data_IF_110325243916
#
_entry.id   IF_110325243916
#
_cell.length_a   1.000
_cell.length_b   1.000
_cell.length_c   1.000
_cell.angle_alpha   90.00
_cell.angle_beta   90.00
_cell.angle_gamma   90.00
#
_symmetry.space_group_name_H-M   'P 1'
#
loop_
_entity.id
_entity.type
_entity.pdbx_description
1 polymer ?
#
# COMPACT_ATOMS: atom_id res chain seq x y z
N UNK A 1 34.35 3.45 -14.47
CA UNK A 1 33.53 1.45 -13.94
C UNK A 1 33.01 1.66 -12.99
N UNK A 2 31.79 1.26 -13.11
CA UNK A 2 30.83 1.36 -11.92
C UNK A 2 30.57 -0.28 -11.59
N UNK A 3 31.14 0.22 -9.83
CA UNK A 3 30.61 -1.21 -9.19
C UNK A 3 28.96 -1.70 -9.03
N UNK A 4 28.64 -2.56 -9.38
CA UNK A 4 27.32 -3.34 -9.44
C UNK A 4 27.84 -4.02 -8.25
N UNK A 5 27.02 -3.04 -7.18
CA UNK A 5 26.58 -3.42 -6.19
C UNK A 5 25.91 -5.31 -6.64
N UNK A 6 26.42 -6.15 -5.66
CA UNK A 6 26.17 -7.81 -5.64
C UNK A 6 24.60 -7.40 -4.99
N UNK A 7 23.35 -8.50 -5.43
CA UNK A 7 22.41 -8.29 -4.53
C UNK A 7 22.71 -8.62 -2.87
N UNK A 8 22.81 -7.45 -1.85
CA UNK A 8 23.15 -8.25 -0.78
C UNK A 8 22.38 -9.86 -0.62
N UNK A 9 23.18 -10.61 -0.05
CA UNK A 9 22.62 -11.42 0.08
C UNK A 9 21.64 -11.80 1.52
N UNK A 10 20.67 -12.50 1.34
CA UNK A 10 19.79 -12.70 2.48
C UNK A 10 21.14 -13.28 3.28
N UNK A 11 20.36 -13.00 4.87
CA UNK A 11 21.32 -13.49 5.75
C UNK A 11 20.28 -14.51 6.85
N UNK A 12 20.61 -15.31 7.74
CA UNK A 12 20.02 -15.36 8.89
C UNK A 12 19.02 -14.87 9.54
N UNK A 13 20.18 -14.06 10.04
CA UNK A 13 19.25 -12.47 10.85
C UNK A 13 18.15 -12.22 10.39
N UNK A 14 18.20 -11.39 8.93
CA UNK A 14 17.55 -10.69 8.71
C UNK A 14 16.23 -11.83 7.79
N UNK A 15 16.39 -13.09 7.92
CA UNK A 15 15.20 -13.81 7.66
C UNK A 15 14.34 -14.18 8.81
N UNK A 16 15.18 -14.34 9.92
CA UNK A 16 14.38 -14.44 11.25
C UNK A 16 13.66 -13.18 11.93
N UNK A 17 14.68 -12.13 11.11
CA UNK A 17 13.40 -10.90 11.32
C UNK A 17 12.77 -10.01 10.63
N UNK A 18 11.86 -10.78 9.30
CA UNK A 18 11.55 -10.88 8.50
C UNK A 18 10.11 -10.20 8.55
N UNK A 19 9.32 -8.63 9.09
CA UNK A 19 8.27 -8.51 9.29
C UNK A 19 7.68 -8.09 7.91
N UNK A 20 6.22 -8.49 8.51
CA UNK A 20 4.82 -8.48 7.45
C UNK A 20 3.90 -7.38 8.26
N UNK A 21 3.95 -6.81 9.12
CA UNK A 21 2.98 -6.77 9.97
C UNK A 21 2.85 -5.03 9.26
N UNK A 22 3.32 -4.68 8.47
CA UNK A 22 3.22 -3.06 8.41
C UNK A 22 1.99 -3.90 6.92
N UNK A 23 2.38 -4.60 5.89
CA UNK A 23 1.04 -4.92 5.25
C UNK A 23 -0.25 -5.14 5.85
N UNK A 24 -0.38 -6.13 6.87
CA UNK A 24 -1.47 -6.37 7.53
C UNK A 24 -2.00 -4.72 7.61
N UNK A 25 -1.36 -3.47 8.94
CA UNK A 25 -1.80 -2.76 8.76
C UNK A 25 -2.32 -1.46 8.16
N UNK A 26 -1.36 -1.75 6.92
CA UNK A 26 -2.08 -1.10 5.51
C UNK A 26 -3.05 -1.25 4.92
N UNK A 27 -3.28 -2.94 4.92
CA UNK A 27 -4.76 -3.76 4.46
C UNK A 27 -5.86 -3.38 5.25
N UNK A 28 -5.71 -2.82 6.55
CA UNK A 28 -6.79 -2.64 7.33
C UNK A 28 -7.19 -1.03 7.14
N UNK A 29 -5.91 -0.34 7.02
CA UNK A 29 -6.43 1.19 7.16
C UNK A 29 -7.01 1.34 5.36
N UNK A 30 -6.31 0.99 4.29
CA UNK A 30 -6.91 1.02 3.16
C UNK A 30 -8.55 0.77 2.80
N UNK A 31 -8.87 -0.76 3.81
CA UNK A 31 -10.60 -0.65 3.54
C UNK A 31 -11.34 0.26 4.42
N UNK A 32 -10.64 0.74 5.90
CA UNK A 32 -11.12 1.40 6.47
C UNK A 32 -11.77 2.82 5.66
N UNK A 33 -10.35 3.60 5.04
CA UNK A 33 -10.34 4.62 3.98
C UNK A 33 -11.78 4.62 2.40
N UNK A 34 -11.38 3.09 2.33
CA UNK A 34 -12.69 3.31 1.03
C UNK A 34 -13.80 3.07 1.64
N UNK A 35 -14.15 2.60 2.84
CA UNK A 35 -15.60 2.81 3.61
C UNK A 35 -16.01 4.48 3.91
N UNK A 36 -14.91 5.11 4.79
CA UNK A 36 -15.11 6.26 4.73
C UNK A 36 -15.32 7.53 3.26
N UNK A 37 -14.95 7.06 2.55
CA UNK A 37 -15.29 7.68 1.38
C UNK A 37 -16.04 7.18 0.49
N UNK A 38 -16.84 6.34 0.70
CA UNK A 38 -18.25 5.52 -0.01
C UNK A 38 -19.46 6.42 1.15
N UNK A 39 -18.47 6.44 2.62
CA UNK A 39 -20.06 6.87 3.34
C UNK A 39 -19.82 8.39 2.99
N UNK A 40 -18.86 9.38 3.11
CA UNK A 40 -18.70 10.27 2.87
C UNK A 40 -19.50 11.03 1.93
N UNK A 41 -19.68 10.25 0.84
CA UNK A 41 -19.85 10.73 -0.50
C UNK A 41 -21.68 10.62 -0.85
N UNK A 42 -22.35 9.41 -0.12
CA UNK A 42 -23.70 8.90 -0.10
C UNK A 42 -23.93 10.29 0.94
N UNK A 43 -23.19 10.22 1.70
CA UNK A 43 -23.86 12.06 2.54
C UNK A 43 -23.95 13.14 1.63
N UNK A 44 -22.82 12.94 1.08
CA UNK A 44 -23.00 14.29 0.15
C UNK A 44 -23.86 14.01 -1.20
N UNK A 45 -24.16 13.66 -1.67
CA UNK A 45 -25.01 13.12 -2.67
C UNK A 45 -27.13 13.40 -1.43
N UNK A 46 -26.45 13.11 -0.82
CA UNK A 46 -28.23 13.19 0.31
C UNK A 46 -28.20 14.69 0.31
N UNK A 47 -27.30 15.42 1.03
CA UNK A 47 -26.81 16.76 0.94
C UNK A 47 -27.56 17.89 -0.02
N UNK A 48 -27.45 17.06 -1.09
CA UNK A 48 -27.49 17.82 -2.79
C UNK A 48 -28.96 17.87 -2.86
N UNK A 49 -29.48 16.92 -2.71
CA UNK A 49 -30.92 16.29 -3.33
C UNK A 49 -31.97 17.04 -1.84
N UNK A 50 -31.65 17.05 -0.65
CA UNK A 50 -32.45 17.45 0.16
C UNK A 50 -31.34 18.33 1.35
N UNK A 51 -30.90 20.30 0.73
CA UNK A 51 -30.30 20.75 1.53
C UNK A 51 -30.88 21.01 2.69
N UNK A 52 -30.44 21.01 3.75
CA UNK A 52 -30.77 21.50 5.55
C UNK A 52 -32.35 20.40 5.41
N UNK A 53 -32.62 18.99 4.83
CA UNK A 53 -33.75 18.36 4.53
C UNK A 53 -34.73 18.71 4.07
N UNK A 54 -35.07 19.79 3.16
CA UNK A 54 -35.54 20.18 2.40
C UNK A 54 -35.36 19.39 1.09
N UNK A 55 -36.49 19.01 0.28
CA UNK A 55 -36.25 18.76 -1.49
C UNK A 55 -35.95 20.32 -1.98
N UNK A 56 -34.93 19.91 -3.21
CA UNK A 56 -34.33 20.78 -3.60
C UNK A 56 -35.22 20.96 -4.94
N UNK A 57 -35.89 21.66 -6.23
CA UNK A 57 -36.08 20.94 -6.86
C UNK A 57 -35.67 21.93 -8.20
N UNK A 58 -35.91 21.25 -9.59
CA UNK A 58 -35.75 22.61 -10.37
C UNK A 58 -34.27 22.06 -11.44
N UNK A 59 -33.80 22.46 -12.84
CA UNK A 59 -33.20 22.25 -13.21
C UNK A 59 -31.60 22.35 -12.87
N UNK A 60 -31.63 23.36 -11.93
CA UNK A 60 -30.49 23.70 -11.12
C UNK A 60 -30.07 22.83 -10.39
N UNK A 61 -31.04 21.85 -9.35
CA UNK A 61 -30.98 20.62 -8.90
C UNK A 61 -30.16 19.99 -9.59
N UNK A 62 -31.35 19.58 -10.75
CA UNK A 62 -31.11 18.45 -11.61
C UNK A 62 -29.37 18.78 -11.82
N UNK A 63 -28.75 19.53 -12.61
CA UNK A 63 -27.72 19.60 -12.89
C UNK A 63 -26.46 19.08 -11.70
N UNK A 64 -26.70 19.95 -10.69
CA UNK A 64 -25.83 19.76 -9.33
C UNK A 64 -26.57 18.37 -8.93
N UNK A 65 -27.23 17.20 -9.01
CA UNK A 65 -27.19 15.75 -8.37
C UNK A 65 -26.68 15.08 -9.48
N UNK A 66 -26.80 15.71 -10.99
CA UNK A 66 -25.66 14.72 -11.71
C UNK A 66 -24.66 14.85 -11.86
N UNK A 67 -24.15 16.06 -11.46
CA UNK A 67 -22.49 16.52 -11.49
C UNK A 67 -22.34 15.62 -10.01
N UNK A 68 -23.07 15.45 -8.61
CA UNK A 68 -22.51 14.69 -7.36
C UNK A 68 -22.54 13.22 -7.61
N UNK A 69 -23.38 12.88 -8.91
CA UNK A 69 -23.45 11.43 -8.80
C UNK A 69 -22.52 10.85 -9.86
N UNK A 70 -21.62 11.57 -10.47
CA UNK A 70 -20.23 11.19 -11.56
C UNK A 70 -19.50 11.43 -10.63
N UNK A 71 -19.30 12.25 -9.64
CA UNK A 71 -18.67 12.13 -8.64
C UNK A 71 -18.61 11.04 -7.70
N UNK A 72 -19.36 10.92 -7.45
CA UNK A 72 -19.33 9.17 -6.69
C UNK A 72 -19.63 8.04 -7.49
N UNK A 73 -19.55 8.35 -8.57
CA UNK A 73 -18.71 7.18 -9.54
C UNK A 73 -17.30 6.72 -9.80
N UNK A 74 -16.34 8.27 -9.64
CA UNK A 74 -15.52 8.33 -9.74
C UNK A 74 -14.88 7.49 -8.31
N UNK A 75 -15.30 8.35 -7.11
CA UNK A 75 -14.91 7.74 -5.84
C UNK A 75 -15.43 6.54 -5.44
N UNK A 76 -16.29 6.05 -5.90
CA UNK A 76 -16.51 3.87 -5.71
C UNK A 76 -15.41 3.37 -6.60
N UNK A 77 -14.95 4.01 -7.52
CA UNK A 77 -13.88 3.71 -8.63
C UNK A 77 -12.70 3.07 -7.57
N UNK A 78 -12.04 4.81 -6.95
CA UNK A 78 -10.93 4.32 -5.62
C UNK A 78 -11.16 3.93 -4.79
N UNK A 79 -12.81 3.40 -4.05
CA UNK A 79 -12.86 3.12 -2.87
C UNK A 79 -12.56 1.33 -3.53
N UNK A 80 -12.56 1.00 -4.80
CA UNK A 80 -12.67 -0.65 -5.02
C UNK A 80 -10.92 -0.57 -5.01
N UNK A 81 -10.20 0.12 -5.55
CA UNK A 81 -8.58 0.16 -5.85
C UNK A 81 -8.44 0.22 -4.44
N UNK A 82 -8.55 0.92 -3.56
CA UNK A 82 -8.34 0.92 -2.38
C UNK A 82 -8.30 -0.41 -1.60
N UNK A 83 -9.82 -1.14 -1.90
CA UNK A 83 -9.74 -2.86 -1.36
C UNK A 83 -9.02 -3.43 -2.23
N UNK A 84 -9.01 -3.76 -3.62
CA UNK A 84 -7.92 -4.82 -4.09
C UNK A 84 -6.36 -4.29 -3.41
N UNK A 85 -5.78 -3.20 -3.45
CA UNK A 85 -4.46 -2.68 -2.61
C UNK A 85 -4.58 -3.41 -1.26
N UNK A 86 -6.02 -2.97 -0.16
CA UNK A 86 -6.08 -4.16 0.84
C UNK A 86 -5.78 -5.68 0.70
N UNK A 87 -6.53 -6.09 -0.10
CA UNK A 87 -6.62 -7.94 -0.38
C UNK A 87 -5.10 -8.41 -1.28
N UNK A 88 -4.18 -7.23 -1.62
CA UNK A 88 -2.59 -7.93 -2.07
C UNK A 88 -1.97 -7.99 -1.13
N UNK A 89 -2.17 -6.77 -0.18
CA UNK A 89 -1.75 -6.39 0.84
C UNK A 89 -1.68 -7.83 1.89
N UNK A 90 -2.70 -8.38 2.28
CA UNK A 90 -3.36 -9.10 3.19
C UNK A 90 -2.62 -10.87 2.44
N UNK A 91 -2.84 -10.81 1.49
CA UNK A 91 -2.43 -12.10 0.58
C UNK A 91 -0.80 -12.09 0.37
N UNK A 92 -0.24 -11.22 0.43
CA UNK A 92 1.20 -10.86 0.41
C UNK A 92 1.81 -11.39 1.42
N UNK A 93 1.33 -10.65 2.80
CA UNK A 93 1.77 -10.98 4.31
C UNK A 93 1.73 -12.46 4.50
N UNK A 94 0.77 -12.92 3.96
CA UNK A 94 0.53 -14.40 3.85
C UNK A 94 1.51 -15.27 3.22
N UNK A 95 1.52 -15.01 1.66
CA UNK A 95 2.41 -15.46 0.71
C UNK A 95 4.32 -15.64 1.82
N UNK A 96 4.77 -14.09 1.90
CA UNK A 96 5.92 -13.60 2.37
C UNK A 96 6.08 -15.00 3.72
N UNK A 97 5.28 -14.70 4.94
CA UNK A 97 5.35 -15.50 5.82
C UNK A 97 5.42 -17.01 5.34
N UNK A 98 4.83 -17.48 4.62
CA UNK A 98 4.84 -18.69 4.47
C UNK A 98 6.21 -19.06 3.94
N UNK A 99 7.08 -18.69 3.06
CA UNK A 99 7.83 -18.46 1.94
C UNK A 99 8.89 -18.31 3.83
N UNK A 100 8.99 -17.26 4.55
CA UNK A 100 9.88 -17.01 5.57
C UNK A 100 10.06 -18.24 6.55
N UNK A 101 8.60 -18.81 6.94
CA UNK A 101 8.91 -20.59 7.60
C UNK A 101 9.48 -21.58 7.36
N UNK A 102 9.29 -21.77 5.50
CA UNK A 102 9.93 -22.40 4.77
C UNK A 102 11.40 -22.54 4.91
N UNK A 103 11.92 -21.42 4.81
CA UNK A 103 13.34 -20.97 4.76
C UNK A 103 13.85 -21.39 5.93
N UNK A 104 13.12 -20.81 6.93
CA UNK A 104 13.51 -21.43 8.28
C UNK A 104 13.64 -22.42 8.74
N UNK A 105 12.65 -23.33 8.69
CA UNK A 105 12.41 -25.38 8.36
C UNK A 105 13.77 -25.76 7.38
N UNK A 106 14.42 -25.09 6.51
CA UNK A 106 15.28 -25.72 6.10
C UNK A 106 16.88 -25.84 6.53
N UNK A 107 16.81 -24.38 7.09
CA UNK A 107 17.72 -24.41 8.21
C UNK A 107 17.53 -25.20 9.62
N UNK A 108 16.22 -25.29 9.88
CA UNK A 108 16.39 -26.29 11.18
C UNK A 108 16.63 -27.95 10.46
N UNK A 109 16.08 -28.82 9.66
CA UNK A 109 16.44 -29.90 9.40
C UNK A 109 18.21 -30.01 8.69
N UNK A 110 18.98 -28.65 8.35
CA UNK A 110 20.29 -28.70 8.28
C UNK A 110 20.54 -28.72 9.76
N UNK A 111 20.44 -27.84 10.54
CA UNK A 111 20.38 -28.03 12.01
C UNK A 111 20.21 -29.45 12.95
N UNK A 112 19.17 -30.09 12.07
CA UNK A 112 18.90 -31.31 13.16
C UNK A 112 19.74 -32.48 12.06
N UNK A 113 19.87 -32.71 11.35
CA UNK A 113 21.31 -33.36 10.58
C UNK A 113 22.65 -33.06 11.10
N UNK A 114 22.31 -31.85 11.88
CA UNK A 114 24.18 -32.18 13.17
C UNK A 114 24.91 -31.09 12.29
N UNK A 115 24.70 -30.20 11.09
CA UNK A 115 25.12 -29.13 10.37
C UNK A 115 25.32 -27.66 10.85
N UNK A 116 25.82 -27.08 11.41
CA UNK A 116 25.92 -25.26 12.02
C UNK A 116 25.31 -24.44 10.59
N UNK A 117 24.99 -23.84 10.65
CA UNK A 117 24.31 -22.63 9.84
C UNK A 117 24.90 -21.27 9.95
N UNK A 118 25.60 -21.02 9.24
CA UNK A 118 26.04 -19.62 9.42
C UNK A 118 25.37 -18.30 9.23
N UNK A 119 25.42 -16.92 9.31
CA UNK A 119 24.22 -15.77 8.50
C UNK A 119 24.38 -15.55 7.39
N UNK A 120 25.59 -15.95 6.26
CA UNK A 120 25.39 -16.50 5.59
C UNK A 120 24.91 -17.93 4.82
N UNK A 121 23.92 -18.20 5.22
CA UNK A 121 23.20 -19.41 4.83
C UNK A 121 24.40 -20.61 4.39
N UNK A 122 25.70 -20.93 5.00
CA UNK A 122 25.85 -21.65 4.77
C UNK A 122 26.42 -22.82 5.74
N UNK A 123 25.98 -24.26 4.85
CA UNK A 123 26.04 -25.36 6.82
C UNK A 123 27.38 -25.84 6.28
N UNK A 124 27.85 -26.12 7.80
CA UNK A 124 29.35 -26.68 7.81
C UNK A 124 29.05 -27.42 8.89
N UNK A 125 29.64 -28.81 8.63
CA UNK A 125 30.28 -29.55 9.97
C UNK A 125 30.95 -29.39 10.89
N UNK A 126 30.38 -28.95 12.18
CA UNK A 126 31.13 -28.86 13.68
C UNK A 126 31.98 -29.29 14.21
N UNK A 127 31.83 -30.92 13.61
CA UNK A 127 32.96 -32.15 14.18
C UNK A 127 33.97 -31.97 13.54
N UNK A 128 33.90 -31.45 12.62
CA UNK A 128 35.23 -31.78 11.58
C UNK A 128 36.41 -31.02 12.41
N UNK A 129 37.39 -31.08 13.11
CA UNK A 129 38.23 -30.70 13.81
C UNK A 129 39.75 -30.97 13.35
N UNK A 130 39.94 -31.86 12.09
CA UNK A 130 41.05 -31.94 11.82
C UNK A 130 41.27 -32.29 10.16
N UNK A 131 41.68 -32.11 9.24
CA UNK A 131 41.99 -32.31 7.84
C UNK A 131 41.38 -33.44 7.52
N UNK A 132 41.23 -34.80 8.25
CA UNK A 132 40.11 -35.98 7.52
C UNK A 132 39.01 -35.32 6.84
N UNK A 133 38.74 -35.22 5.55
CA UNK A 133 37.72 -34.57 4.96
C UNK A 133 36.83 -36.04 4.72
N UNK A 134 35.81 -35.76 5.58
CA UNK A 134 34.63 -36.42 5.46
C UNK A 134 34.21 -35.66 3.79
N UNK A 135 34.26 -36.62 2.49
CA UNK A 135 33.92 -35.24 1.45
C UNK A 135 32.16 -36.34 1.24
N UNK A 136 31.78 -37.22 2.36
CA UNK A 136 30.06 -37.48 1.73
C UNK A 136 29.81 -35.69 2.76
N UNK A 137 30.23 -36.13 4.08
CA UNK A 137 29.40 -34.93 4.66
C UNK A 137 29.82 -33.10 3.88
N UNK A 138 30.56 -33.51 3.33
CA UNK A 138 31.00 -32.34 2.61
C UNK A 138 29.80 -31.91 1.40
N UNK A 139 29.60 -33.15 0.91
CA UNK A 139 28.52 -32.91 -0.13
C UNK A 139 27.11 -32.49 0.35
N UNK A 140 26.99 -33.43 1.19
CA UNK A 140 25.84 -32.87 1.98
C UNK A 140 25.64 -31.71 2.89
N UNK A 141 26.88 -31.16 3.15
CA UNK A 141 26.89 -29.71 3.79
C UNK A 141 26.45 -28.91 2.72
N UNK A 142 26.75 -29.13 1.62
CA UNK A 142 26.81 -28.18 0.11
C UNK A 142 25.32 -28.11 -0.32
N UNK A 143 24.43 -29.45 -0.52
CA UNK A 143 23.16 -29.59 -0.53
C UNK A 143 22.32 -28.91 0.52
N UNK A 144 21.88 -28.90 1.75
CA UNK A 144 21.73 -28.16 2.83
C UNK A 144 21.32 -26.20 2.40
N UNK A 145 23.13 -26.31 1.87
CA UNK A 145 23.37 -24.66 1.70
C UNK A 145 22.92 -24.31 0.36
N UNK A 146 22.67 -25.03 -0.37
CA UNK A 146 22.33 -24.74 -1.82
C UNK A 146 20.27 -25.33 -1.70
N UNK A 147 19.77 -25.84 -0.87
CA UNK A 147 18.47 -25.80 -0.56
C UNK A 147 18.09 -24.55 0.49
N UNK A 148 18.50 -24.28 1.48
CA UNK A 148 18.48 -22.85 2.02
C UNK A 148 18.28 -22.16 1.32
N UNK A 149 19.63 -21.92 0.54
CA UNK A 149 19.56 -20.21 -0.70
C UNK A 149 18.49 -20.27 -1.37
N UNK A 150 18.34 -21.47 -1.72
CA UNK A 150 17.24 -21.75 -2.83
C UNK A 150 15.78 -20.85 -2.08
N UNK A 151 15.33 -21.83 -0.88
CA UNK A 151 14.45 -21.32 -0.18
C UNK A 151 14.56 -19.54 0.14
N UNK A 152 15.55 -19.13 0.49
CA UNK A 152 15.41 -17.47 0.48
C UNK A 152 15.48 -16.74 -0.15
N UNK A 153 15.76 -17.65 -1.62
CA UNK A 153 15.24 -16.55 -2.91
C UNK A 153 14.32 -16.64 -3.14
N UNK A 154 13.36 -17.83 -2.62
CA UNK A 154 11.79 -17.83 -3.28
C UNK A 154 11.49 -16.31 -2.13
N UNK A 155 11.71 -16.72 -0.86
CA UNK A 155 11.81 -15.27 0.20
C UNK A 155 11.28 -14.04 -0.49
N UNK A 156 12.73 -13.81 -1.05
CA UNK A 156 12.53 -12.46 -1.72
C UNK A 156 12.33 -12.12 -2.61
N UNK A 157 12.24 -13.09 -3.60
CA UNK A 157 10.53 -12.99 -4.88
C UNK A 157 9.95 -13.26 -4.13
N UNK A 158 9.11 -13.49 -3.33
CA UNK A 158 7.87 -13.53 -3.03
C UNK A 158 7.24 -11.98 -2.68
N UNK A 159 8.12 -11.62 -2.09
CA UNK A 159 8.32 -10.24 -1.55
C UNK A 159 8.21 -9.23 -2.70
N UNK A 160 9.57 -9.16 -3.56
CA UNK A 160 9.23 -8.23 -4.84
C UNK A 160 8.44 -8.25 -5.37
N UNK A 161 7.45 -9.19 -5.11
CA UNK A 161 6.17 -9.60 -6.28
C UNK A 161 5.40 -9.21 -5.53
N UNK A 162 5.04 -8.61 -4.37
CA UNK A 162 3.98 -8.47 -3.65
C UNK A 162 4.10 -6.57 -3.72
N UNK A 163 5.35 -6.10 -3.60
CA UNK A 163 5.95 -5.05 -3.44
C UNK A 163 5.21 -4.39 -4.97
N UNK A 164 5.45 -5.19 -5.86
CA UNK A 164 5.41 -4.73 -7.43
C UNK A 164 4.02 -4.56 -7.71
N UNK A 165 3.34 -5.62 -7.07
CA UNK A 165 1.64 -5.53 -7.66
C UNK A 165 1.09 -4.42 -6.71
N UNK A 166 1.57 -4.35 -5.69
CA UNK A 166 1.19 -2.90 -4.59
C UNK A 166 1.22 -1.59 -5.46
N UNK A 167 2.54 -1.25 -6.32
CA UNK A 167 3.24 -0.23 -7.08
C UNK A 167 2.05 -0.06 -8.16
N UNK A 168 2.17 -1.00 -8.93
CA UNK A 168 1.36 -1.37 -10.31
C UNK A 168 -0.34 -0.83 -9.85
N UNK A 169 -0.97 -0.95 -8.27
CA UNK A 169 -2.41 -0.73 -8.08
C UNK A 169 -2.32 0.74 -7.81
N UNK A 170 -1.41 1.18 -6.64
CA UNK A 170 -1.01 2.45 -6.45
C UNK A 170 -0.92 3.34 -7.77
N UNK A 171 -0.47 2.77 -8.83
CA UNK A 171 -0.24 3.99 -10.09
C UNK A 171 -1.65 4.38 -10.82
N UNK A 172 -2.62 2.98 -10.55
CA UNK A 172 -4.21 2.66 -11.00
C UNK A 172 -5.00 3.58 -10.13
N UNK A 173 -5.00 3.97 -8.94
CA UNK A 173 -5.57 4.96 -8.37
C UNK A 173 -4.74 6.11 -8.08
N UNK A 174 -3.99 6.65 -8.61
CA UNK A 174 -2.97 7.79 -8.87
C UNK A 174 -3.25 8.23 -10.18
N UNK A 175 -3.77 7.27 -11.15
CA UNK A 175 -4.40 8.36 -12.57
C UNK A 175 -5.49 8.25 -12.36
N UNK A 176 -6.47 7.53 -11.51
CA UNK A 176 -7.98 8.42 -11.02
C UNK A 176 -8.30 9.68 -11.20
N UNK A 177 -8.89 10.48 -11.33
CA UNK A 177 -9.12 12.37 -11.89
C UNK A 177 -10.55 12.23 -12.02
N UNK A 178 -11.27 13.20 -10.97
CA UNK A 178 -12.50 13.87 -11.80
C UNK A 178 -12.60 14.07 -12.91
N UNK A 179 -13.15 13.94 -13.89
CA UNK A 179 -12.81 14.19 -15.26
C UNK A 179 -13.78 15.54 -15.06
N UNK A 180 -13.47 16.55 -15.09
CA UNK A 180 -14.23 17.64 -15.48
C UNK A 180 -15.09 17.66 -17.33
N UNK A 181 -16.18 17.27 -16.99
CA UNK A 181 -17.22 17.35 -18.34
C UNK A 181 -17.93 18.90 -18.36
N UNK A 182 -17.45 19.38 -18.86
CA UNK A 182 -18.10 20.20 -19.27
C UNK A 182 -17.48 22.05 -19.17
N UNK A 183 -17.24 22.75 -20.41
CA UNK A 183 -16.58 23.90 -21.07
C UNK A 183 -18.14 24.58 -20.97
N UNK A 184 -18.67 24.32 -19.79
CA UNK A 184 -20.25 25.12 -19.97
C UNK A 184 -20.25 26.28 -19.36
N UNK A 185 -19.66 27.62 -19.63
CA UNK A 185 -19.98 28.82 -19.24
C UNK A 185 -20.59 28.75 -18.00
N UNK A 186 -20.15 29.22 -17.06
CA UNK A 186 -20.97 29.03 -15.82
C UNK A 186 -20.65 30.75 -15.49
N UNK A 187 -21.79 31.05 -16.41
CA UNK A 187 -22.13 32.42 -16.11
C UNK A 187 -22.81 32.55 -14.29
N UNK A 188 -21.59 33.28 -13.42
CA UNK A 188 -21.94 33.10 -11.92
C UNK A 188 -23.05 34.06 -11.78
N UNK A 189 -24.13 33.31 -11.41
CA UNK A 189 -25.74 34.18 -11.12
C UNK A 189 -25.04 34.10 -9.54
N UNK A 190 -25.66 35.61 -9.65
CA UNK A 190 -25.28 36.32 -8.59
C UNK A 190 -26.47 35.78 -7.66
N UNK A 191 -26.73 34.78 -7.33
CA UNK A 191 -27.39 34.39 -5.77
C UNK A 191 -25.96 34.69 -4.62
N UNK A 192 -26.97 35.04 -3.24
CA UNK A 192 -26.27 34.97 -2.24
C UNK A 192 -25.35 33.39 -1.74
N UNK A 193 -23.96 33.53 -2.02
CA UNK A 193 -23.34 32.39 -1.77
C UNK A 193 -23.71 31.84 -0.51
N UNK A 194 -23.97 30.61 0.43
CA UNK A 194 -24.14 30.33 0.77
C UNK A 194 -22.68 30.48 1.88
N UNK A 195 -23.13 31.40 3.08
CA UNK A 195 -22.26 32.03 3.64
C UNK A 195 -20.97 31.13 4.81
N UNK A 196 -21.13 29.47 4.74
CA UNK A 196 -20.00 28.83 5.05
C UNK A 196 -19.93 27.75 4.62
N UNK A 197 -19.17 28.33 3.99
CA UNK A 197 -17.27 27.08 3.25
C UNK A 197 -17.17 26.72 4.79
N UNK A 198 -17.22 25.55 5.61
CA UNK A 198 -16.73 25.57 6.99
C UNK A 198 -14.61 25.92 6.80
N UNK A 199 -14.59 26.35 7.56
CA UNK A 199 -12.68 26.61 8.09
C UNK A 199 -12.27 25.59 7.54
N UNK A 200 -12.07 24.33 7.78
CA UNK A 200 -11.55 23.65 7.07
C UNK A 200 -11.59 22.90 5.82
N UNK A 201 -12.54 23.59 4.84
CA UNK A 201 -12.67 23.39 3.42
C UNK A 201 -11.75 24.25 2.57
N UNK A 202 -11.61 25.63 3.16
CA UNK A 202 -10.57 26.53 2.80
C UNK A 202 -9.15 26.25 2.98
N UNK A 203 -8.79 25.55 4.16
CA UNK A 203 -7.36 24.72 4.68
C UNK A 203 -6.89 23.87 3.94
N UNK A 204 -8.17 22.84 3.91
CA UNK A 204 -8.12 21.59 2.89
C UNK A 204 -7.52 22.19 1.58
N UNK A 205 -8.28 22.84 0.85
CA UNK A 205 -8.24 23.46 -0.32
C UNK A 205 -6.84 24.01 -0.47
N UNK A 206 -6.30 24.78 0.61
CA UNK A 206 -5.44 25.44 0.41
C UNK A 206 -3.56 24.83 0.30
N UNK A 207 -3.79 23.51 1.18
CA UNK A 207 -3.12 22.19 1.36
C UNK A 207 -3.24 21.59 -0.14
N UNK A 208 -3.79 21.08 -0.62
CA UNK A 208 -3.92 20.34 -1.54
C UNK A 208 -3.32 21.09 -2.98
N UNK A 209 -3.32 22.77 -2.93
CA UNK A 209 -2.52 23.74 -3.77
C UNK A 209 -1.66 23.17 -3.48
N UNK A 210 -1.08 23.59 -2.12
CA UNK A 210 0.82 23.58 -2.07
C UNK A 210 1.44 21.99 -2.01
N UNK A 211 0.29 21.51 -1.95
CA UNK A 211 0.96 19.87 -2.44
C UNK A 211 1.28 19.72 -4.07
N UNK A 212 0.59 20.56 -5.18
CA UNK A 212 0.72 20.20 -6.23
C UNK A 212 1.89 20.93 -6.55
N UNK A 213 2.92 21.84 -5.63
CA UNK A 213 4.03 21.92 -6.18
C UNK A 213 5.21 21.39 -5.93
N UNK A 214 4.35 20.19 -5.17
CA UNK A 214 5.67 19.08 -4.30
C UNK A 214 6.47 18.24 -5.35
N UNK A 215 7.53 18.63 -5.32
CA UNK A 215 8.26 17.84 -6.63
C UNK A 215 8.67 16.22 -5.55
N UNK A 216 8.38 15.09 -6.99
CA UNK A 216 8.95 13.77 -6.53
C UNK A 216 7.63 13.03 -6.06
N UNK A 217 7.26 12.09 -6.53
CA UNK A 217 5.74 11.19 -6.26
C UNK A 217 5.45 10.82 -5.10
N UNK A 218 6.36 10.11 -4.42
CA UNK A 218 6.39 9.87 -3.37
C UNK A 218 5.95 11.12 -1.85
N UNK A 219 6.52 12.13 -2.58
CA UNK A 219 6.37 13.51 -1.10
C UNK A 219 5.17 13.63 -1.41
N UNK A 220 5.34 13.88 -2.89
CA UNK A 220 2.99 15.04 -3.30
C UNK A 220 2.04 13.57 -2.76
N UNK A 221 2.89 12.32 -2.40
CA UNK A 221 1.49 11.68 -1.88
C UNK A 221 1.48 11.54 -0.86
N UNK A 222 2.28 11.90 0.19
CA UNK A 222 2.47 11.68 1.55
C UNK A 222 2.11 13.15 2.02
N UNK A 223 2.48 14.39 1.20
CA UNK A 223 2.18 15.43 0.85
C UNK A 223 0.13 15.68 1.16
N UNK A 224 -0.12 14.91 0.13
CA UNK A 224 -1.91 15.06 0.15
C UNK A 224 -2.94 13.65 1.29
N UNK A 225 -1.87 12.63 1.82
CA UNK A 225 -1.83 11.88 2.70
C UNK A 225 -1.95 12.89 3.59
N UNK A 226 -1.12 13.90 4.10
CA UNK A 226 -0.99 14.91 5.36
C UNK A 226 -2.50 15.61 4.79
N UNK A 227 -2.48 16.24 4.32
CA UNK A 227 -3.81 17.40 4.22
C UNK A 227 -5.23 16.97 4.20
N UNK A 228 -5.54 15.43 3.80
CA UNK A 228 -6.55 14.39 4.52
C UNK A 228 -6.75 14.42 5.92
N UNK A 229 -5.46 14.06 6.25
CA UNK A 229 -5.34 13.97 7.76
C UNK A 229 -5.73 15.07 8.27
N UNK A 230 -5.40 16.04 8.53
CA UNK A 230 -5.50 17.15 8.82
C UNK A 230 -7.10 17.91 8.44
N UNK A 231 -7.64 17.39 7.11
CA UNK A 231 -8.65 18.07 7.06
C UNK A 231 -9.76 16.99 7.84
N UNK A 232 -9.48 15.64 8.12
CA UNK A 232 -10.18 15.19 8.52
C UNK A 232 -9.96 15.69 10.11
N UNK A 233 -9.03 15.61 11.03
CA UNK A 233 -8.89 16.15 12.00
C UNK A 233 -9.80 17.56 12.12
N UNK A 234 -9.54 18.40 11.42
CA UNK A 234 -10.48 20.11 11.58
C UNK A 234 -12.08 19.78 11.86
N UNK A 235 -12.49 18.70 10.78
CA UNK A 235 -13.49 18.48 10.62
C UNK A 235 -14.25 17.64 11.96
N UNK A 236 -13.42 17.40 12.99
CA UNK A 236 -13.92 16.31 14.06
C UNK A 236 -13.34 16.84 15.31
N UNK A 237 -12.96 18.59 15.50
CA UNK A 237 -12.19 19.55 16.39
C UNK A 237 -13.67 20.51 16.69
#
# INVERSE_FOLDING_TARGET
MSATSAPSALTRTRIELWDTAHLDTAATQWTAAAAELEGAFDQHVSNIRQPAGTVWEGTAADSALDRAVNDQAVVRAQAALLRDLAQIATNGSGDIRAAQRTTLNAIEEAETAGFAVSDALIAADPTVRSAVINLDRQVEANRHSEYIRWHASQLAQSDALVARRLETKAAELAALRFTDHGDGDVTPLAGPLPTSMHPCDSLYASMVGDCASVGGKRARANCYAVAAQVYADCLTA
#
